data_IF_917566658090
#
_entry.id   IF_917566658090
#
_cell.length_a   1.000
_cell.length_b   1.000
_cell.length_c   1.000
_cell.angle_alpha   90.00
_cell.angle_beta   90.00
_cell.angle_gamma   90.00
#
_symmetry.space_group_name_H-M   'P 1'
#
loop_
_entity.id
_entity.type
_entity.pdbx_description
1 polymer ?
#
# COMPACT_ATOMS: atom_id res chain seq x y z
N UNK A 1 12.65 -20.95 45.79
CA UNK A 1 12.98 -21.36 44.43
C UNK A 1 12.79 -21.22 42.95
N UNK A 2 11.30 -21.47 43.04
CA UNK A 2 9.99 -21.56 42.18
C UNK A 2 9.84 -20.05 41.61
N UNK A 3 10.01 -18.53 42.27
CA UNK A 3 9.89 -17.82 41.77
C UNK A 3 11.68 -17.46 41.01
N UNK A 4 12.50 -17.57 41.32
CA UNK A 4 13.79 -17.51 40.75
C UNK A 4 13.39 -18.40 39.08
N UNK A 5 13.48 -19.51 39.33
CA UNK A 5 13.03 -20.19 37.74
C UNK A 5 11.93 -19.59 37.10
N UNK A 6 10.85 -18.36 37.38
CA UNK A 6 10.06 -17.47 36.69
C UNK A 6 11.14 -16.15 36.14
N UNK A 7 11.60 -15.79 36.62
CA UNK A 7 12.42 -14.74 36.84
C UNK A 7 13.76 -14.87 35.95
N UNK A 8 14.19 -16.52 35.23
CA UNK A 8 15.36 -16.45 34.72
C UNK A 8 14.52 -16.89 33.37
N UNK A 9 13.27 -17.16 33.12
CA UNK A 9 12.35 -17.58 32.12
C UNK A 9 12.22 -16.11 31.56
N UNK A 10 11.73 -14.88 32.05
CA UNK A 10 11.32 -14.13 31.98
C UNK A 10 12.29 -12.72 30.86
N UNK A 11 13.93 -13.34 31.97
CA UNK A 11 15.02 -12.88 31.21
C UNK A 11 15.15 -13.13 29.94
N UNK A 12 15.28 -14.56 29.96
CA UNK A 12 15.37 -15.16 28.39
C UNK A 12 14.54 -14.40 27.24
N UNK A 13 13.24 -14.13 27.47
CA UNK A 13 12.29 -13.84 26.70
C UNK A 13 12.55 -12.31 26.02
N UNK A 14 13.14 -11.43 27.21
CA UNK A 14 13.75 -10.19 26.92
C UNK A 14 15.02 -9.89 25.69
N UNK A 15 16.07 -10.90 26.37
CA UNK A 15 17.11 -10.85 25.44
C UNK A 15 16.83 -11.76 23.85
N UNK A 16 15.76 -12.61 23.82
CA UNK A 16 15.63 -12.83 22.71
C UNK A 16 15.11 -12.44 21.59
N UNK A 17 14.62 -10.82 21.98
CA UNK A 17 13.61 -10.36 20.93
C UNK A 17 14.83 -9.23 20.01
N UNK A 18 14.99 -10.15 18.98
CA UNK A 18 15.61 -9.62 17.97
C UNK A 18 14.76 -8.28 17.02
N UNK A 19 15.43 -7.50 17.18
CA UNK A 19 15.20 -5.58 17.14
C UNK A 19 15.17 -5.76 15.84
N UNK A 20 15.70 -6.43 14.86
CA UNK A 20 15.89 -6.59 12.98
C UNK A 20 14.41 -6.86 12.57
N UNK A 21 13.45 -7.67 13.27
CA UNK A 21 12.04 -8.55 13.07
C UNK A 21 11.28 -7.16 12.64
N UNK A 22 11.48 -6.10 13.01
CA UNK A 22 10.67 -5.05 12.45
C UNK A 22 10.30 -4.14 11.26
N UNK A 23 11.28 -4.11 10.79
CA UNK A 23 11.67 -3.55 9.32
C UNK A 23 11.77 -4.61 8.29
N UNK A 24 10.48 -4.30 7.24
CA UNK A 24 9.98 -5.22 6.33
C UNK A 24 11.02 -5.17 5.29
N UNK A 25 11.16 -6.21 4.86
CA UNK A 25 12.15 -6.52 3.75
C UNK A 25 11.79 -6.55 2.47
N UNK A 26 10.00 -6.56 2.06
CA UNK A 26 9.49 -6.50 1.25
C UNK A 26 8.73 -5.13 0.28
N UNK A 27 9.36 -4.01 1.18
CA UNK A 27 8.48 -3.08 0.78
C UNK A 27 9.75 -2.09 0.78
N UNK A 28 9.59 -1.13 -0.27
CA UNK A 28 10.44 -0.77 -1.03
C UNK A 28 11.00 0.55 0.22
N UNK A 29 12.19 0.63 0.88
CA UNK A 29 12.99 1.62 1.81
C UNK A 29 12.70 3.35 1.06
N UNK A 30 13.29 4.42 1.82
CA UNK A 30 13.32 5.26 1.55
C UNK A 30 14.15 5.79 0.33
N UNK A 31 15.49 4.58 0.37
CA UNK A 31 16.82 4.30 -0.75
C UNK A 31 16.30 3.87 -1.68
N UNK A 32 15.39 3.21 -2.09
CA UNK A 32 15.18 2.16 -2.81
C UNK A 32 14.53 3.49 -3.64
N UNK A 33 14.64 4.39 -3.86
CA UNK A 33 14.17 5.30 -5.16
C UNK A 33 14.46 5.49 -6.86
N UNK A 34 14.55 4.14 -7.12
CA UNK A 34 14.73 3.80 -8.51
C UNK A 34 14.03 4.08 -9.54
N UNK A 35 13.89 4.93 -10.58
CA UNK A 35 12.71 5.27 -11.38
C UNK A 35 11.56 3.84 -11.88
N UNK A 36 10.93 4.36 -11.86
CA UNK A 36 9.49 3.29 -12.43
C UNK A 36 10.24 2.95 -13.80
N UNK A 37 10.01 1.31 -14.07
CA UNK A 37 10.80 0.85 -15.66
C UNK A 37 9.06 0.95 -16.01
N UNK A 38 9.09 1.08 -16.97
CA UNK A 38 7.91 1.84 -18.28
C UNK A 38 8.30 0.66 -19.03
N UNK A 39 9.15 -0.12 -18.96
CA UNK A 39 9.49 -1.40 -20.29
C UNK A 39 8.37 -2.57 -19.62
N UNK A 40 8.43 -2.54 -18.26
CA UNK A 40 7.03 -3.75 -17.90
C UNK A 40 5.67 -3.09 -18.54
N UNK A 41 4.86 -3.88 -18.78
CA UNK A 41 3.20 -3.42 -19.11
C UNK A 41 2.49 -2.84 -17.85
N UNK A 42 2.71 -3.38 -16.64
CA UNK A 42 1.75 -3.61 -15.19
C UNK A 42 2.14 -1.92 -14.56
N UNK A 43 3.27 -1.19 -15.17
CA UNK A 43 4.08 -0.11 -14.82
C UNK A 43 2.75 0.92 -15.48
N UNK A 44 3.06 1.00 -16.80
CA UNK A 44 2.18 1.47 -18.08
C UNK A 44 0.83 1.42 -17.77
N UNK A 45 0.10 0.42 -17.42
CA UNK A 45 -1.59 0.15 -16.97
C UNK A 45 -1.48 1.34 -15.39
N UNK A 46 -0.71 0.45 -14.64
CA UNK A 46 -0.95 1.15 -12.88
C UNK A 46 -0.84 2.54 -13.00
N UNK A 47 0.54 3.31 -14.00
CA UNK A 47 0.37 4.51 -13.42
C UNK A 47 -0.10 5.55 -14.58
N UNK A 48 -0.19 5.18 -15.90
CA UNK A 48 -0.98 6.04 -16.72
C UNK A 48 -2.23 5.26 -17.51
N UNK A 49 -3.00 4.21 -17.63
CA UNK A 49 -3.99 3.90 -18.03
C UNK A 49 -4.69 3.87 -16.77
N UNK A 50 -4.81 3.35 -15.76
CA UNK A 50 -5.76 3.49 -14.80
C UNK A 50 -5.83 4.72 -14.23
N UNK A 51 -4.95 6.09 -13.75
CA UNK A 51 -5.44 7.12 -13.71
C UNK A 51 -6.29 8.33 -14.94
N UNK A 52 -5.30 7.88 -16.58
CA UNK A 52 -7.14 7.91 -17.44
C UNK A 52 -7.90 7.46 -17.97
N UNK A 53 -8.37 5.88 -17.25
CA UNK A 53 -9.75 5.75 -17.02
C UNK A 53 -10.96 6.22 -16.20
N UNK A 54 -9.87 6.70 -14.91
CA UNK A 54 -10.73 7.23 -13.98
C UNK A 54 -11.16 8.85 -14.77
N UNK A 55 -10.36 9.36 -14.97
CA UNK A 55 -10.94 10.82 -15.77
C UNK A 55 -12.22 10.39 -17.00
N UNK A 56 -12.05 9.89 -17.42
CA UNK A 56 -12.59 9.39 -18.39
C UNK A 56 -14.25 9.23 -18.05
N UNK A 57 -14.02 8.03 -17.23
CA UNK A 57 -15.37 7.38 -16.19
C UNK A 57 -16.41 8.76 -15.34
N UNK A 58 -15.07 9.50 -14.99
CA UNK A 58 -15.99 10.56 -14.25
C UNK A 58 -16.20 11.52 -15.07
N UNK A 59 -15.84 12.05 -16.25
CA UNK A 59 -16.43 12.69 -17.44
C UNK A 59 -17.66 12.14 -18.09
N UNK A 60 -17.78 10.75 -18.11
CA UNK A 60 -18.72 9.83 -18.59
C UNK A 60 -20.33 10.32 -17.54
N UNK A 61 -19.66 9.82 -16.15
CA UNK A 61 -20.64 10.08 -15.52
C UNK A 61 -21.39 11.34 -15.48
N UNK A 62 -20.62 12.45 -15.16
CA UNK A 62 -20.83 14.00 -15.45
C UNK A 62 -21.80 14.23 -16.25
N UNK A 63 -21.73 13.81 -17.27
CA UNK A 63 -22.37 13.92 -18.66
C UNK A 63 -23.53 13.26 -18.77
N UNK A 64 -23.79 12.19 -18.16
CA UNK A 64 -24.95 11.51 -17.90
C UNK A 64 -26.11 11.52 -17.06
N UNK A 65 -25.15 12.70 -15.94
CA UNK A 65 -26.15 13.19 -14.94
C UNK A 65 -26.79 14.50 -15.24
N UNK A 66 -26.24 15.12 -16.09
CA UNK A 66 -26.70 16.54 -16.92
C UNK A 66 -28.16 15.91 -17.82
N UNK A 67 -27.97 15.08 -18.84
CA UNK A 67 -29.02 14.47 -19.57
C UNK A 67 -30.42 14.21 -18.67
N UNK A 68 -30.44 13.74 -17.33
CA UNK A 68 -31.15 13.20 -16.89
C UNK A 68 -32.12 14.04 -16.22
N UNK A 69 -30.97 15.33 -15.93
CA UNK A 69 -32.05 16.80 -15.35
C UNK A 69 -32.94 18.03 -16.36
N UNK A 70 -32.24 17.49 -17.79
CA UNK A 70 -32.79 17.81 -18.71
C UNK A 70 -33.94 17.17 -19.18
N UNK A 71 -34.15 16.35 -19.14
CA UNK A 71 -35.71 15.49 -19.83
C UNK A 71 -36.47 15.31 -18.70
N UNK A 72 -36.00 16.00 -17.57
CA UNK A 72 -37.34 16.00 -16.40
C UNK A 72 -37.84 17.12 -16.27
N UNK A 73 -36.98 18.70 -17.57
CA UNK A 73 -38.04 19.73 -16.85
C UNK A 73 -38.70 19.57 -18.02
#
# INVERSE_FOLDING_TARGET
MKILKYSLVSLFILLGVNLNAQIPTEVPKPQDNSPVDFSEPVNIILFIILPLAVVVLVIIWRNKRQKDETVQK
#
